data_IF_723958978634
#
_entry.id   IF_723958978634
#
_cell.length_a   1.000
_cell.length_b   1.000
_cell.length_c   1.000
_cell.angle_alpha   90.00
_cell.angle_beta   90.00
_cell.angle_gamma   90.00
#
_symmetry.space_group_name_H-M   'P 1'
#
loop_
_entity.id
_entity.type
_entity.pdbx_description
1 polymer ?
#
# COMPACT_ATOMS: atom_id res chain seq x y z
N UNK A 1 -7.62 27.04 -20.21
CA UNK A 1 -7.59 28.30 -19.70
C UNK A 1 -6.45 28.31 -21.38
N UNK A 2 -7.24 29.47 -22.19
CA UNK A 2 -6.64 29.70 -23.22
C UNK A 2 -5.80 30.57 -23.23
N UNK A 3 -5.04 30.20 -22.92
CA UNK A 3 -3.52 31.15 -23.29
C UNK A 3 -2.88 32.00 -24.77
N UNK A 4 -3.39 32.73 -24.80
CA UNK A 4 -2.42 33.82 -26.47
C UNK A 4 -1.40 32.78 -26.70
N UNK A 5 -1.07 32.25 -27.95
CA UNK A 5 0.02 31.19 -28.18
C UNK A 5 1.54 32.18 -28.45
N UNK A 6 1.23 33.16 -27.62
CA UNK A 6 2.73 34.48 -27.87
C UNK A 6 3.72 33.71 -26.97
N UNK A 7 4.93 33.59 -27.57
CA UNK A 7 6.35 33.24 -27.34
C UNK A 7 6.22 33.77 -25.95
N UNK A 8 6.06 34.89 -25.27
CA UNK A 8 6.35 35.78 -24.44
C UNK A 8 5.82 35.47 -23.60
N UNK A 9 4.18 34.73 -23.04
CA UNK A 9 3.90 34.18 -21.91
C UNK A 9 4.15 32.88 -21.86
N UNK A 10 4.00 32.23 -23.23
CA UNK A 10 5.03 30.92 -23.03
C UNK A 10 6.53 30.61 -22.80
N UNK A 11 6.89 31.43 -22.94
CA UNK A 11 8.12 31.63 -22.15
C UNK A 11 8.82 31.67 -20.41
N UNK A 12 7.73 33.17 -20.29
CA UNK A 12 7.35 33.43 -18.94
C UNK A 12 6.78 31.98 -18.10
N UNK A 13 5.63 31.84 -18.39
CA UNK A 13 4.81 30.27 -17.70
C UNK A 13 6.08 29.21 -17.90
N UNK A 14 6.91 28.80 -18.73
CA UNK A 14 8.02 27.82 -18.87
C UNK A 14 8.90 28.14 -17.61
N UNK A 15 9.14 28.95 -17.68
CA UNK A 15 10.77 29.92 -16.47
C UNK A 15 10.10 29.68 -15.23
N UNK A 16 8.70 30.10 -14.60
CA UNK A 16 7.89 30.18 -13.76
C UNK A 16 7.36 28.19 -13.12
N UNK A 17 6.63 27.98 -14.11
CA UNK A 17 6.06 26.43 -13.51
C UNK A 17 7.23 25.43 -14.05
N UNK A 18 7.76 25.53 -14.95
CA UNK A 18 8.92 24.41 -15.34
C UNK A 18 10.30 24.54 -14.30
N UNK A 19 10.79 25.25 -13.87
CA UNK A 19 11.90 25.47 -13.05
C UNK A 19 11.34 25.56 -11.76
N UNK A 20 10.46 25.79 -11.40
CA UNK A 20 9.66 25.10 -9.82
C UNK A 20 9.33 24.29 -9.99
N UNK A 21 8.57 23.12 -10.57
CA UNK A 21 8.37 22.23 -10.67
C UNK A 21 9.53 21.26 -10.87
N UNK A 22 11.03 21.36 -11.45
CA UNK A 22 12.00 20.46 -11.70
C UNK A 22 12.72 20.54 -10.12
N UNK A 23 13.10 22.02 -9.64
CA UNK A 23 13.30 22.23 -7.71
C UNK A 23 12.91 20.77 -7.23
N UNK A 24 11.81 21.04 -6.88
CA UNK A 24 10.59 20.46 -5.70
C UNK A 24 10.55 18.89 -6.36
N UNK A 25 10.01 18.69 -7.77
CA UNK A 25 9.84 17.05 -7.63
C UNK A 25 11.33 17.00 -8.59
N UNK A 26 12.22 16.20 -7.75
CA UNK A 26 12.73 15.18 -8.67
C UNK A 26 11.75 13.96 -9.23
N UNK A 27 11.64 14.02 -10.63
CA UNK A 27 10.65 13.51 -11.27
C UNK A 27 10.79 11.92 -11.16
N UNK A 28 10.07 11.07 -11.53
CA UNK A 28 10.24 9.73 -11.22
C UNK A 28 11.03 9.52 -12.22
N UNK A 29 11.49 8.57 -10.73
CA UNK A 29 13.35 8.30 -11.44
C UNK A 29 12.97 6.45 -11.81
N UNK A 30 12.82 6.84 -13.35
CA UNK A 30 12.55 5.14 -14.14
C UNK A 30 13.80 4.58 -13.93
N UNK A 31 13.53 3.51 -13.01
CA UNK A 31 14.19 2.15 -12.65
C UNK A 31 14.37 1.68 -13.96
N UNK A 32 15.21 1.28 -15.23
CA UNK A 32 15.09 0.48 -16.10
C UNK A 32 14.95 -0.85 -16.02
N UNK A 33 15.51 -1.37 -14.82
CA UNK A 33 16.48 -2.67 -14.15
C UNK A 33 15.16 -3.67 -13.91
N UNK A 34 13.95 -3.30 -13.84
CA UNK A 34 12.69 -4.23 -13.89
C UNK A 34 12.22 -5.20 -14.39
N UNK A 35 13.37 -5.80 -14.60
CA UNK A 35 13.29 -6.99 -15.89
C UNK A 35 12.64 -8.62 -14.85
N UNK A 36 12.04 -9.88 -15.41
CA UNK A 36 12.02 -11.01 -15.04
C UNK A 36 13.32 -11.39 -14.01
N UNK A 37 14.52 -11.22 -14.91
CA UNK A 37 15.82 -12.18 -14.53
C UNK A 37 16.58 -10.74 -13.88
N UNK A 38 15.84 -9.99 -13.42
CA UNK A 38 16.93 -9.03 -12.47
C UNK A 38 16.55 -8.83 -10.92
N UNK A 39 17.42 -10.00 -10.68
CA UNK A 39 17.42 -10.16 -8.76
C UNK A 39 17.21 -8.99 -7.84
N UNK A 40 17.77 -8.15 -7.96
CA UNK A 40 17.56 -6.57 -6.77
C UNK A 40 16.09 -6.02 -7.22
N UNK A 41 15.40 -5.99 -8.07
CA UNK A 41 14.44 -5.27 -8.52
C UNK A 41 12.68 -6.02 -8.38
N UNK A 42 12.56 -7.27 -8.14
CA UNK A 42 11.46 -7.93 -8.19
C UNK A 42 10.18 -7.52 -7.65
N UNK A 43 9.62 -7.22 -8.38
CA UNK A 43 7.75 -6.53 -7.44
C UNK A 43 7.07 -7.67 -7.32
N UNK A 44 7.37 -8.95 -7.20
CA UNK A 44 6.81 -10.57 -7.27
C UNK A 44 6.03 -10.24 -6.02
N UNK A 45 6.48 -9.79 -5.23
CA UNK A 45 5.55 -9.78 -3.59
C UNK A 45 4.87 -9.29 -3.44
N UNK A 46 4.50 -7.76 -3.72
CA UNK A 46 3.52 -6.60 -4.03
C UNK A 46 2.40 -7.47 -4.90
N UNK A 47 2.95 -7.54 -6.07
CA UNK A 47 2.34 -8.48 -7.34
C UNK A 47 0.97 -9.81 -6.18
N UNK A 48 2.03 -10.62 -5.61
CA UNK A 48 0.96 -11.54 -5.18
C UNK A 48 0.38 -11.13 -4.27
N UNK A 49 0.56 -10.09 -4.00
CA UNK A 49 -0.39 -9.33 -2.24
C UNK A 49 -1.37 -8.66 -2.94
N UNK A 50 -0.91 -8.08 -4.10
CA UNK A 50 -2.28 -7.01 -4.78
C UNK A 50 -3.23 -8.18 -5.52
N UNK A 51 -2.68 -9.30 -5.64
CA UNK A 51 -3.51 -10.58 -6.24
C UNK A 51 -4.38 -10.71 -5.57
N UNK A 52 -3.48 -11.17 -4.01
CA UNK A 52 -4.57 -11.85 -3.09
C UNK A 52 -5.71 -10.98 -2.72
N UNK A 53 -5.36 -9.32 -2.17
CA UNK A 53 -6.63 -8.50 -1.93
C UNK A 53 -7.29 -8.48 -3.31
N UNK A 54 -7.79 -8.13 -4.52
CA UNK A 54 -8.31 -7.97 -5.52
C UNK A 54 -9.14 -9.56 -5.64
N UNK A 55 -8.51 -10.69 -5.13
CA UNK A 55 -9.28 -11.54 -5.29
C UNK A 55 -10.73 -11.66 -4.05
N UNK A 56 -10.21 -10.99 -2.77
CA UNK A 56 -11.21 -11.22 -1.43
C UNK A 56 -11.90 -9.94 -2.04
N UNK A 57 -11.48 -8.93 -2.38
CA UNK A 57 -12.54 -7.05 -2.75
C UNK A 57 -13.48 -7.90 -4.05
N UNK A 58 -13.09 -8.48 -4.66
CA UNK A 58 -13.59 -8.36 -6.11
C UNK A 58 -14.67 -9.70 -5.82
N UNK A 59 -14.83 -10.63 -4.65
CA UNK A 59 -15.75 -11.55 -4.35
C UNK A 59 -16.65 -10.66 -3.34
N UNK A 60 -15.89 -9.94 -2.53
CA UNK A 60 -16.90 -9.36 -1.43
C UNK A 60 -17.91 -8.46 -1.81
N UNK A 61 -18.92 -8.67 -1.25
CA UNK A 61 -20.11 -8.02 -1.19
C UNK A 61 -19.86 -6.48 0.31
N UNK A 62 -20.43 -5.54 0.18
CA UNK A 62 -20.21 -4.01 0.69
C UNK A 62 -18.97 -3.76 0.76
N UNK A 63 -17.92 -3.56 -0.75
CA UNK A 63 -16.86 -3.02 -0.84
C UNK A 63 -17.11 -1.35 -1.12
N UNK A 64 -18.26 -1.55 -1.37
CA UNK A 64 -18.82 -0.01 -2.51
C UNK A 64 -18.64 1.24 -1.30
N UNK A 65 -18.86 1.41 0.01
CA UNK A 65 -19.46 2.03 0.83
C UNK A 65 -17.62 3.13 1.30
N UNK A 66 -17.70 4.38 1.88
CA UNK A 66 -16.48 4.74 2.38
C UNK A 66 -15.83 4.20 3.02
N UNK A 67 -16.22 3.58 4.05
CA UNK A 67 -15.18 2.64 4.85
C UNK A 67 -15.96 1.78 4.85
N UNK A 68 -15.48 0.33 3.76
CA UNK A 68 -15.48 -0.86 4.23
C UNK A 68 -15.18 -1.58 5.44
N UNK A 69 -15.74 -1.69 6.73
CA UNK A 69 -15.51 -3.21 7.46
C UNK A 69 -14.69 -3.92 7.33
N UNK A 70 -15.38 -4.92 6.12
CA UNK A 70 -14.69 -5.96 5.96
C UNK A 70 -13.08 -5.96 5.54
N UNK A 71 -12.47 -4.90 4.83
CA UNK A 71 -11.47 -4.47 4.52
C UNK A 71 -10.51 -3.78 5.51
N UNK A 72 -11.04 -3.11 6.87
CA UNK A 72 -10.16 -3.32 8.11
C UNK A 72 -10.18 -4.89 8.67
N UNK A 73 -11.16 -5.56 8.43
CA UNK A 73 -11.20 -6.92 9.14
C UNK A 73 -10.67 -7.47 8.46
N UNK A 74 -10.03 -7.81 7.28
CA UNK A 74 -9.06 -8.45 6.01
C UNK A 74 -8.13 -8.39 6.52
N UNK A 75 -7.20 -6.71 6.46
CA UNK A 75 -6.00 -6.35 7.20
C UNK A 75 -5.39 -7.15 8.37
N UNK A 76 -6.53 -6.88 8.86
CA UNK A 76 -6.21 -7.34 10.53
C UNK A 76 -6.13 -8.63 10.57
N UNK A 77 -6.71 -9.54 9.46
CA UNK A 77 -6.77 -11.14 9.46
C UNK A 77 -5.16 -11.28 8.78
N UNK A 78 -4.79 -10.83 7.55
CA UNK A 78 -3.61 -10.69 6.62
C UNK A 78 -2.64 -10.48 7.33
N UNK A 79 -2.35 -9.52 8.14
CA UNK A 79 -1.15 -8.83 9.17
C UNK A 79 -0.87 -10.15 10.48
N UNK A 80 -1.83 -10.28 10.99
CA UNK A 80 -1.80 -11.10 12.76
C UNK A 80 -2.15 -12.84 12.38
N UNK A 81 -3.18 -12.83 11.48
CA UNK A 81 -4.05 -14.41 11.95
C UNK A 81 -3.20 -15.37 10.65
N UNK A 82 -3.13 -14.85 9.36
CA UNK A 82 -2.82 -15.59 8.24
C UNK A 82 -1.18 -15.53 8.17
N UNK A 83 -0.86 -17.30 8.78
CA UNK A 83 0.67 -17.44 8.26
C UNK A 83 0.64 -17.36 6.91
N UNK A 84 1.90 -17.34 6.23
CA UNK A 84 2.22 -17.25 5.08
C UNK A 84 3.65 -18.03 4.45
N UNK A 85 3.40 -18.84 3.48
CA UNK A 85 4.52 -19.71 3.16
C UNK A 85 5.95 -19.25 3.01
N UNK A 86 5.42 -17.54 1.63
CA UNK A 86 6.88 -17.17 1.70
C UNK A 86 7.27 -16.37 3.23
N UNK A 87 6.86 -15.95 4.16
CA UNK A 87 7.93 -15.84 5.58
C UNK A 87 7.87 -17.23 6.44
N UNK A 88 7.88 -18.30 6.07
CA UNK A 88 8.16 -19.51 6.66
C UNK A 88 7.38 -19.78 7.84
N UNK A 89 6.03 -19.73 7.34
CA UNK A 89 4.67 -20.24 7.88
C UNK A 89 4.48 -19.05 9.23
N UNK A 90 5.17 -17.78 9.18
CA UNK A 90 5.12 -16.65 9.67
C UNK A 90 3.91 -15.83 9.49
N UNK A 91 3.51 -15.08 10.20
CA UNK A 91 2.74 -13.93 10.14
C UNK A 91 3.20 -12.57 9.36
N UNK A 92 2.97 -11.38 9.25
CA UNK A 92 3.66 -10.28 8.81
C UNK A 92 4.01 -9.87 10.22
N UNK A 93 2.89 -9.35 11.19
CA UNK A 93 3.63 -8.76 12.63
C UNK A 93 4.53 -9.60 12.94
N UNK A 94 4.42 -11.38 13.09
CA UNK A 94 5.56 -11.62 13.77
C UNK A 94 6.88 -11.52 13.30
N UNK A 95 7.04 -11.67 11.50
CA UNK A 95 8.25 -11.11 11.16
C UNK A 95 8.60 -9.61 11.45
N UNK A 96 7.88 -9.00 11.83
CA UNK A 96 8.37 -7.74 12.61
C UNK A 96 8.83 -7.64 14.03
N UNK A 97 8.25 -8.64 14.95
CA UNK A 97 8.70 -8.94 16.18
C UNK A 97 7.13 -8.65 17.03
N UNK A 98 6.21 -8.27 16.32
CA UNK A 98 4.91 -8.33 17.03
C UNK A 98 4.55 -9.44 17.21
N UNK A 99 4.22 -10.07 18.70
CA UNK A 99 3.66 -11.70 18.60
C UNK A 99 2.76 -11.46 19.43
N UNK A 100 1.38 -12.44 19.13
CA UNK A 100 -0.03 -12.50 19.88
C UNK A 100 0.59 -13.83 21.08
N UNK A 101 0.61 -13.24 21.99
CA UNK A 101 1.21 -14.94 23.10
C UNK A 101 -0.22 -15.40 23.78
N UNK A 102 -1.32 -14.79 23.36
CA UNK A 102 -2.45 -15.40 23.89
C UNK A 102 -2.86 -17.21 22.91
N UNK A 103 -3.30 -17.82 23.74
CA UNK A 103 -3.90 -19.39 23.26
C UNK A 103 -5.23 -19.13 22.07
N UNK A 104 -5.86 -18.29 22.02
CA UNK A 104 -6.76 -17.64 20.88
C UNK A 104 -6.15 -16.45 20.07
N UNK A 105 -5.67 -16.57 19.15
CA UNK A 105 -4.85 -15.06 18.60
C UNK A 105 -6.26 -13.99 18.38
N UNK A 106 -7.13 -14.56 18.13
CA UNK A 106 -8.72 -13.32 17.93
C UNK A 106 -9.15 -13.12 19.29
N UNK A 107 -9.17 -13.93 19.37
CA UNK A 107 -10.00 -13.25 20.92
C UNK A 107 -8.55 -12.23 21.83
N UNK A 108 -7.42 -12.70 22.35
CA UNK A 108 -6.23 -11.54 21.99
C UNK A 108 -6.60 -10.28 21.12
N UNK A 109 -6.47 -10.69 19.96
CA UNK A 109 -6.47 -9.11 19.46
C UNK A 109 -7.57 -8.41 19.81
N UNK A 110 -9.21 -9.11 19.54
CA UNK A 110 -10.36 -7.80 20.01
C UNK A 110 -10.25 -7.56 21.67
N UNK A 111 -9.41 -7.94 22.62
CA UNK A 111 -9.34 -8.00 24.13
C UNK A 111 -8.47 -6.83 23.97
N UNK A 112 -7.09 -6.72 23.02
CA UNK A 112 -5.87 -5.61 22.93
C UNK A 112 -7.27 -4.26 22.25
N UNK A 113 -8.14 -4.90 21.00
CA UNK A 113 -8.96 -3.04 20.70
C UNK A 113 -9.66 -2.86 21.70
N UNK A 114 -10.27 -3.81 22.81
CA UNK A 114 -11.01 -3.32 23.27
C UNK A 114 -10.24 -2.17 24.73
N UNK A 115 -9.33 -2.71 24.72
CA UNK A 115 -8.74 -2.07 26.72
C UNK A 115 -8.01 -0.96 25.89
N UNK A 116 -7.51 -0.90 24.31
CA UNK A 116 -6.73 0.24 23.97
C UNK A 116 -7.17 1.35 23.22
N UNK A 117 -8.45 0.77 22.65
CA UNK A 117 -9.47 1.95 21.70
C UNK A 117 -10.80 2.05 22.80
N UNK A 118 -9.65 3.09 23.58
CA UNK A 118 -10.96 4.26 24.36
C UNK A 118 -11.37 5.09 23.02
N UNK A 119 -12.56 5.24 22.76
CA UNK A 119 -12.87 6.16 21.85
C UNK A 119 -12.81 7.78 22.09
#
# INVERSE_FOLDING_TARGET
MYSDKLRGFKKGFDAVIRSSWRKTFSGPIHKQSAGIRKIKTHNNRFERYNGTTKDRTKTARGFNSVDPPLLGLFITYYNFLRPHLSLNKKTPAEKIGIRITGHDKWATLLTFCATYCHI
#
